data_IF_343218720057
#
_entry.id   IF_343218720057
#
_cell.length_a   1.000
_cell.length_b   1.000
_cell.length_c   1.000
_cell.angle_alpha   90.00
_cell.angle_beta   90.00
_cell.angle_gamma   90.00
#
_symmetry.space_group_name_H-M   'P 1'
#
loop_
_entity.id
_entity.type
_entity.pdbx_description
1 polymer ?
#
# COMPACT_ATOMS: atom_id res chain seq x y z
N UNK A 1 -46.76 14.45 26.20
CA UNK A 1 -45.45 14.07 25.48
C UNK A 1 -44.06 14.67 26.50
N UNK A 2 -43.66 13.82 27.29
CA UNK A 2 -42.40 13.94 27.93
C UNK A 2 -41.37 14.59 27.63
N UNK A 3 -40.60 15.47 28.11
CA UNK A 3 -39.36 16.32 27.48
C UNK A 3 -38.47 15.58 26.88
N UNK A 4 -38.45 13.97 27.07
CA UNK A 4 -37.04 13.24 26.71
C UNK A 4 -37.91 12.32 25.38
N UNK A 5 -39.23 12.00 24.83
CA UNK A 5 -39.87 11.89 23.92
C UNK A 5 -39.49 13.14 22.60
N UNK A 6 -39.29 14.44 23.09
CA UNK A 6 -39.24 15.52 22.27
C UNK A 6 -38.00 15.58 22.00
N UNK A 7 -36.90 15.30 22.91
CA UNK A 7 -35.54 15.13 22.70
C UNK A 7 -34.95 13.79 21.69
N UNK A 8 -35.55 12.68 21.75
CA UNK A 8 -35.48 11.91 21.15
C UNK A 8 -35.75 11.45 19.32
N UNK A 9 -36.88 12.63 19.24
CA UNK A 9 -37.23 12.87 17.99
C UNK A 9 -35.92 13.19 16.48
N UNK A 10 -35.06 13.95 17.38
CA UNK A 10 -34.02 14.87 16.21
C UNK A 10 -32.93 13.60 16.08
N UNK A 11 -32.95 12.65 16.86
CA UNK A 11 -31.81 11.63 16.71
C UNK A 11 -31.93 10.73 16.01
N UNK A 12 -33.60 10.26 16.22
CA UNK A 12 -34.07 9.17 15.16
C UNK A 12 -33.98 9.49 13.68
N UNK A 13 -34.46 11.26 12.99
CA UNK A 13 -34.38 11.55 11.83
C UNK A 13 -32.84 11.70 11.13
N UNK A 14 -32.10 12.46 12.39
CA UNK A 14 -30.73 12.36 12.10
C UNK A 14 -29.83 10.84 11.51
N UNK A 15 -30.13 9.93 11.99
CA UNK A 15 -30.36 8.80 11.99
C UNK A 15 -30.71 7.67 10.63
N UNK A 16 -32.21 8.28 10.67
CA UNK A 16 -32.65 8.25 8.73
C UNK A 16 -32.06 8.79 8.07
N UNK A 17 -31.38 10.30 8.36
CA UNK A 17 -31.07 10.78 7.19
C UNK A 17 -29.51 10.56 6.63
N UNK A 18 -28.43 9.81 8.00
CA UNK A 18 -27.56 9.46 7.45
C UNK A 18 -27.55 7.60 6.71
N UNK A 19 -28.75 7.28 7.14
CA UNK A 19 -28.76 5.73 6.48
C UNK A 19 -29.32 6.50 4.69
N UNK A 20 -29.80 7.45 4.49
CA UNK A 20 -30.65 7.91 3.43
C UNK A 20 -29.32 8.31 2.29
N UNK A 21 -28.21 8.79 2.82
CA UNK A 21 -27.52 8.91 1.77
C UNK A 21 -27.15 8.33 1.17
N UNK A 22 -26.66 8.16 -0.50
CA UNK A 22 -27.08 7.63 -1.39
C UNK A 22 -25.88 6.83 -1.42
N UNK A 23 -25.44 5.55 -1.71
CA UNK A 23 -24.51 5.08 -1.91
C UNK A 23 -23.58 5.71 -3.18
N UNK A 24 -24.38 5.92 -3.65
CA UNK A 24 -23.03 6.81 -4.65
C UNK A 24 -22.42 8.06 -4.39
N UNK A 25 -23.33 8.56 -2.97
CA UNK A 25 -22.11 9.77 -2.14
C UNK A 25 -21.54 9.12 -1.71
N UNK A 26 -21.04 8.30 -0.70
CA UNK A 26 -20.79 7.24 -0.29
C UNK A 26 -19.24 7.18 -0.66
N UNK A 27 -19.83 6.43 -1.39
CA UNK A 27 -18.34 6.13 -2.66
C UNK A 27 -17.68 7.42 -3.23
N UNK A 28 -18.50 8.13 -3.95
CA UNK A 28 -17.98 9.36 -4.02
C UNK A 28 -16.90 10.41 -3.16
N UNK A 29 -17.43 10.33 -2.00
CA UNK A 29 -16.12 10.89 -1.26
C UNK A 29 -15.10 9.84 -0.77
N UNK A 30 -15.64 8.71 -0.61
CA UNK A 30 -14.16 7.63 -0.35
C UNK A 30 -13.65 7.60 -1.62
N UNK A 31 -13.71 7.70 -2.85
CA UNK A 31 -13.21 7.59 -4.15
C UNK A 31 -11.95 9.04 -4.00
N UNK A 32 -12.84 10.24 -2.97
CA UNK A 32 -12.45 12.13 -3.16
C UNK A 32 -11.27 10.92 -2.17
N UNK A 33 -11.10 10.75 -1.08
CA UNK A 33 -10.26 10.41 -0.23
C UNK A 33 -8.92 9.41 -0.59
N UNK A 34 -9.25 8.66 -1.18
CA UNK A 34 -8.43 7.64 -1.74
C UNK A 34 -7.32 8.66 -3.14
N UNK A 35 -8.39 9.14 -3.99
CA UNK A 35 -7.48 9.73 -4.78
C UNK A 35 -6.65 10.86 -3.99
N UNK A 36 -7.13 11.52 -3.20
CA UNK A 36 -6.11 12.48 -2.25
C UNK A 36 -4.89 11.88 -1.46
N UNK A 37 -5.14 10.71 -0.73
CA UNK A 37 -4.13 10.12 0.01
C UNK A 37 -3.44 9.52 -1.22
N UNK A 38 -3.41 9.14 -2.24
CA UNK A 38 -2.58 9.14 -3.55
C UNK A 38 -1.46 10.15 -3.60
N UNK A 39 -2.30 11.32 -3.80
CA UNK A 39 -1.87 12.64 -4.60
C UNK A 39 -0.53 12.96 -3.30
N UNK A 40 -0.95 12.87 -2.10
CA UNK A 40 -0.36 13.61 -0.74
C UNK A 40 1.15 12.78 -0.92
N UNK A 41 0.70 11.26 -0.96
CA UNK A 41 1.58 9.90 -1.10
C UNK A 41 3.09 10.03 -1.86
N UNK A 42 2.32 10.71 -3.26
CA UNK A 42 3.20 10.67 -4.68
C UNK A 42 4.12 12.18 -4.18
N UNK A 43 3.27 12.96 -3.88
CA UNK A 43 4.35 14.40 -3.98
C UNK A 43 5.45 14.41 -3.64
N UNK A 44 5.86 12.97 -2.73
CA UNK A 44 6.92 13.38 -1.90
C UNK A 44 7.95 12.96 -3.44
N UNK A 45 7.86 11.84 -3.97
CA UNK A 45 8.32 11.57 -4.94
C UNK A 45 8.60 12.39 -6.28
N UNK A 46 7.66 13.29 -6.89
CA UNK A 46 7.66 14.00 -7.64
C UNK A 46 9.05 15.49 -6.63
N UNK A 47 8.69 15.51 -5.55
CA UNK A 47 9.47 16.47 -5.64
C UNK A 47 10.43 17.01 -4.93
N UNK A 48 11.09 15.47 -4.40
CA UNK A 48 12.86 14.99 -4.14
C UNK A 48 13.44 13.60 -4.86
N UNK A 49 12.56 13.20 -6.05
CA UNK A 49 13.39 12.21 -6.11
C UNK A 49 13.11 11.47 -5.94
N UNK A 50 13.28 9.75 -6.52
CA UNK A 50 12.97 8.63 -5.71
C UNK A 50 14.34 8.29 -5.62
N UNK A 51 14.71 9.05 -4.36
CA UNK A 51 15.79 8.80 -3.58
C UNK A 51 15.58 7.48 -2.53
N UNK A 52 16.32 6.65 -2.35
CA UNK A 52 16.04 5.75 -1.54
C UNK A 52 16.97 6.32 0.35
N UNK A 53 16.92 7.05 0.86
CA UNK A 53 17.21 7.09 1.90
C UNK A 53 16.87 5.88 3.43
N UNK A 54 18.31 5.86 4.38
CA UNK A 54 18.15 4.62 4.90
C UNK A 54 18.31 3.05 4.76
N UNK A 55 18.12 2.24 5.84
CA UNK A 55 18.61 1.00 5.45
C UNK A 55 17.47 -0.14 5.40
N UNK A 56 16.45 0.29 5.57
CA UNK A 56 14.93 -0.26 5.33
C UNK A 56 14.41 -0.05 4.07
N UNK A 57 13.90 0.95 3.65
CA UNK A 57 14.24 0.61 1.96
C UNK A 57 14.68 0.15 1.38
N UNK A 58 16.23 0.40 1.68
CA UNK A 58 16.87 -0.60 0.51
C UNK A 58 16.91 -1.50 0.37
N UNK A 59 16.77 -1.99 1.58
CA UNK A 59 16.26 -3.78 1.82
C UNK A 59 15.24 -4.36 1.30
N UNK A 60 14.28 -3.29 1.54
CA UNK A 60 13.07 -3.81 0.66
C UNK A 60 13.14 -4.02 -1.08
N UNK A 61 14.06 -2.88 -1.38
CA UNK A 61 14.08 -2.25 -2.70
C UNK A 61 14.80 -3.64 -3.35
N UNK A 62 16.06 -4.26 -2.48
CA UNK A 62 16.81 -5.32 -2.97
C UNK A 62 15.82 -6.55 -3.15
N UNK A 63 14.78 -6.65 -2.24
CA UNK A 63 14.36 -8.19 -1.85
C UNK A 63 13.52 -7.86 -2.89
N UNK A 64 12.72 -7.02 -3.25
CA UNK A 64 11.96 -6.54 -4.13
C UNK A 64 12.20 -6.97 -5.70
N UNK A 65 13.20 -6.57 -5.90
CA UNK A 65 14.29 -6.89 -7.36
C UNK A 65 14.60 -7.76 -7.51
N UNK A 66 14.72 -8.57 -6.10
CA UNK A 66 15.11 -10.51 -6.09
C UNK A 66 13.78 -10.84 -6.68
N UNK A 67 13.02 -11.06 -6.16
CA UNK A 67 11.36 -11.36 -6.19
C UNK A 67 10.41 -11.25 -7.64
N UNK A 68 11.19 -9.97 -8.19
CA UNK A 68 10.68 -9.89 -9.58
C UNK A 68 11.63 -10.25 -10.42
N UNK A 69 12.57 -10.85 -10.17
CA UNK A 69 13.55 -11.69 -11.10
C UNK A 69 13.26 -12.83 -11.23
N UNK A 70 13.82 -13.41 -9.88
CA UNK A 70 13.86 -15.50 -9.10
C UNK A 70 12.31 -15.47 -9.16
N UNK A 71 11.43 -14.91 -8.47
CA UNK A 71 10.57 -15.16 -8.26
C UNK A 71 9.83 -15.78 -6.52
N UNK A 72 9.33 -15.88 -6.03
CA UNK A 72 8.40 -16.60 -5.18
C UNK A 72 9.24 -17.52 -4.57
N UNK A 73 9.36 -18.88 -5.22
CA UNK A 73 9.68 -19.95 -5.04
C UNK A 73 11.63 -19.53 -4.48
N UNK A 74 12.24 -18.98 -5.23
CA UNK A 74 13.64 -18.86 -5.22
C UNK A 74 13.29 -17.72 -3.97
N UNK A 75 12.97 -16.63 -3.58
CA UNK A 75 12.94 -16.23 -2.47
C UNK A 75 12.47 -16.73 -1.28
N UNK A 76 11.52 -17.80 -1.24
CA UNK A 76 11.46 -18.32 0.43
C UNK A 76 13.22 -19.06 0.48
N UNK A 77 13.88 -19.58 -0.34
CA UNK A 77 14.60 -20.30 -0.41
C UNK A 77 16.19 -19.16 -0.33
N UNK A 78 15.83 -17.74 0.07
CA UNK A 78 17.42 -16.87 -0.53
C UNK A 78 18.19 -16.83 0.74
N UNK A 79 19.25 -16.83 0.75
CA UNK A 79 20.17 -16.75 1.78
C UNK A 79 20.93 -15.25 1.32
N UNK A 80 20.75 -14.51 1.73
CA UNK A 80 21.70 -13.50 1.10
C UNK A 80 22.73 -12.81 2.30
N UNK A 81 24.02 -13.22 1.75
CA UNK A 81 24.80 -13.28 2.30
C UNK A 81 25.93 -11.67 2.36
N UNK A 82 25.34 -10.38 0.77
CA UNK A 82 25.60 -9.90 1.69
C UNK A 82 24.69 -8.54 2.61
N UNK A 83 23.62 -8.79 2.81
CA UNK A 83 22.71 -8.23 3.91
C UNK A 83 23.38 -8.74 5.34
N UNK A 84 23.60 -7.79 6.31
CA UNK A 84 24.48 -8.17 7.50
C UNK A 84 25.59 -8.58 7.77
N UNK A 85 26.42 -7.95 6.34
CA UNK A 85 27.73 -8.70 5.92
C UNK A 85 28.87 -8.70 7.62
N UNK A 86 29.57 -9.52 8.11
CA UNK A 86 29.71 -10.42 7.22
C UNK A 86 28.97 -12.07 7.55
N UNK A 87 27.62 -12.00 8.14
CA UNK A 87 27.36 -13.00 9.14
C UNK A 87 25.98 -13.45 7.88
N UNK A 88 25.78 -12.79 6.75
CA UNK A 88 24.58 -12.90 6.08
C UNK A 88 23.39 -13.07 6.51
N UNK A 89 22.02 -13.13 5.91
CA UNK A 89 20.97 -13.23 6.38
C UNK A 89 19.83 -14.52 5.50
N UNK A 90 19.26 -15.01 6.10
CA UNK A 90 17.82 -15.95 5.91
C UNK A 90 16.71 -14.77 5.48
N UNK A 91 16.35 -14.95 4.17
CA UNK A 91 15.56 -13.62 4.03
C UNK A 91 13.88 -14.61 3.73
N UNK A 92 14.01 -16.20 3.47
CA UNK A 92 12.31 -16.42 3.21
C UNK A 92 11.79 -16.49 4.44
N UNK A 93 12.55 -17.12 5.44
CA UNK A 93 11.48 -17.20 6.33
C UNK A 93 11.78 -16.27 8.17
N UNK A 94 12.20 -14.99 7.52
CA UNK A 94 12.48 -13.69 8.67
C UNK A 94 12.36 -12.04 8.07
N UNK A 95 11.18 -12.00 7.18
CA UNK A 95 10.68 -10.87 6.85
C UNK A 95 8.80 -11.12 6.50
N UNK A 96 8.70 -10.37 6.39
CA UNK A 96 7.16 -9.77 6.21
C UNK A 96 7.09 -9.62 4.39
N UNK A 97 6.49 -10.46 3.55
CA UNK A 97 6.91 -10.24 2.34
C UNK A 97 5.81 -8.98 2.04
N UNK A 98 4.75 -8.40 1.98
CA UNK A 98 4.20 -7.99 1.81
C UNK A 98 4.06 -6.89 1.12
N UNK A 99 4.94 -6.18 1.51
CA UNK A 99 5.12 -4.67 0.59
C UNK A 99 6.08 -4.82 -0.60
N UNK A 100 6.46 -6.13 -0.84
CA UNK A 100 7.95 -6.60 -1.83
C UNK A 100 6.52 -7.64 -2.52
N UNK A 101 5.35 -8.53 -2.42
CA UNK A 101 5.02 -8.81 -2.94
C UNK A 101 4.39 -8.07 -3.87
N UNK A 102 3.10 -6.89 -3.12
CA UNK A 102 2.28 -6.15 -3.50
C UNK A 102 3.49 -5.03 -5.11
N UNK A 103 4.41 -4.56 -4.44
CA UNK A 103 5.49 -4.19 -5.50
C UNK A 103 5.59 -5.24 -6.86
N UNK A 104 6.15 -6.13 -6.65
CA UNK A 104 6.44 -7.02 -7.48
C UNK A 104 5.00 -7.50 -8.51
N UNK A 105 3.68 -7.65 -7.80
CA UNK A 105 2.30 -7.70 -8.76
C UNK A 105 2.23 -6.80 -9.32
N UNK A 106 2.30 -5.36 -8.83
CA UNK A 106 1.99 -3.83 -9.78
C UNK A 106 3.77 -4.40 -11.16
N UNK A 107 4.52 -4.63 -10.88
CA UNK A 107 5.53 -4.70 -11.66
C UNK A 107 5.00 -5.71 -12.92
N UNK A 108 4.90 -6.80 -12.53
CA UNK A 108 4.26 -7.87 -13.75
C UNK A 108 3.14 -7.75 -14.42
N UNK A 109 2.18 -7.22 -13.37
CA UNK A 109 0.93 -5.98 -14.49
C UNK A 109 1.05 -5.16 -15.25
N UNK A 110 2.52 -4.31 -14.98
CA UNK A 110 2.77 -3.75 -16.00
C UNK A 110 3.55 -3.95 -17.42
N UNK A 111 4.30 -4.98 -16.87
CA UNK A 111 4.97 -5.68 -17.80
C UNK A 111 4.15 -6.62 -18.79
N UNK A 112 3.09 -7.17 -18.18
CA UNK A 112 2.18 -8.08 -19.07
C UNK A 112 1.20 -6.77 -20.10
N UNK A 113 1.55 -5.54 -19.75
CA UNK A 113 0.54 -4.81 -20.26
C UNK A 113 1.61 -3.75 -21.41
N UNK A 114 2.37 -4.38 -21.64
CA UNK A 114 3.45 -3.77 -22.44
C UNK A 114 4.00 -2.48 -21.83
N UNK A 115 4.04 -2.05 -20.86
CA UNK A 115 4.50 -0.89 -20.12
C UNK A 115 6.04 -1.51 -19.13
N UNK A 116 6.85 -1.82 -19.69
CA UNK A 116 8.41 -2.12 -19.00
C UNK A 116 8.70 -0.82 -18.15
N UNK A 117 8.54 -1.04 -16.84
CA UNK A 117 9.22 -0.12 -15.92
C UNK A 117 10.72 -0.79 -15.08
N UNK A 118 11.07 0.15 -14.66
CA UNK A 118 12.10 -0.71 -13.76
C UNK A 118 11.65 -0.30 -12.27
N UNK A 119 11.92 -1.54 -11.36
CA UNK A 119 11.40 -1.32 -9.93
C UNK A 119 11.89 -0.34 -9.34
N UNK A 120 12.50 0.62 -9.67
CA UNK A 120 12.99 2.17 -8.95
C UNK A 120 12.09 3.12 -9.39
N UNK A 121 11.47 3.00 -11.17
CA UNK A 121 10.34 4.23 -10.86
C UNK A 121 9.06 4.09 -11.04
#
# INVERSE_FOLDING_TARGET
MSPEEANYKPMAELYEYGRTISPVLKLSIIAGICILAFFVRIFSVIRYESVIHEFDPWFNFRTTKFLTKEGWYALWNWYDSESWYPLGRVIGGTIFPGIMGTAASIKWSLDALFLPMDIRN
#
